data_IF_135441328870
#
_entry.id   IF_135441328870
#
_cell.length_a   1.000
_cell.length_b   1.000
_cell.length_c   1.000
_cell.angle_alpha   90.00
_cell.angle_beta   90.00
_cell.angle_gamma   90.00
#
_symmetry.space_group_name_H-M   'P 1'
#
loop_
_entity.id
_entity.type
_entity.pdbx_description
1 polymer ?
#
# COMPACT_ATOMS: atom_id res chain seq x y z
N UNK A 1 -23.38 19.08 29.77
CA UNK A 1 -23.44 17.74 29.01
C UNK A 1 -24.82 17.98 28.40
N UNK A 2 -25.86 18.40 28.88
CA UNK A 2 -27.41 18.35 28.30
C UNK A 2 -27.29 19.41 26.88
N UNK A 3 -26.10 20.63 27.15
CA UNK A 3 -26.25 21.01 25.55
C UNK A 3 -25.03 20.31 24.56
N UNK A 4 -24.45 19.59 25.13
CA UNK A 4 -23.93 18.74 24.24
C UNK A 4 -24.88 17.74 23.46
N UNK A 5 -25.81 17.22 24.14
CA UNK A 5 -26.43 15.75 23.68
C UNK A 5 -27.62 16.94 22.69
N UNK A 6 -27.67 18.18 23.15
CA UNK A 6 -28.81 18.75 22.19
C UNK A 6 -27.96 19.20 21.03
N UNK A 7 -26.59 19.82 20.94
CA UNK A 7 -25.73 19.91 19.52
C UNK A 7 -25.76 18.38 19.37
N UNK A 8 -25.75 17.24 19.53
CA UNK A 8 -25.70 16.21 18.88
C UNK A 8 -24.02 15.18 19.05
N UNK A 9 -23.34 16.13 19.61
CA UNK A 9 -22.12 15.69 19.96
C UNK A 9 -21.98 14.51 20.74
N UNK A 10 -22.75 14.12 22.12
CA UNK A 10 -22.98 13.12 22.99
C UNK A 10 -23.98 12.27 22.70
N UNK A 11 -24.08 11.11 22.39
CA UNK A 11 -25.72 10.12 23.24
C UNK A 11 -25.59 9.23 24.24
N UNK A 12 -26.68 8.38 24.01
CA UNK A 12 -26.71 7.57 25.15
C UNK A 12 -27.30 6.42 24.30
N UNK A 13 -26.67 4.99 24.44
CA UNK A 13 -27.15 4.15 23.96
C UNK A 13 -28.07 3.28 24.93
N UNK A 14 -28.46 3.47 26.20
CA UNK A 14 -29.47 3.26 26.72
C UNK A 14 -29.69 4.11 27.83
N UNK A 15 -31.07 4.77 28.23
CA UNK A 15 -31.65 5.45 29.26
C UNK A 15 -30.76 5.17 30.70
N UNK A 16 -30.13 4.49 31.10
CA UNK A 16 -29.29 4.30 32.11
C UNK A 16 -27.94 4.25 31.93
N UNK A 17 -27.23 4.17 30.67
CA UNK A 17 -25.81 4.03 30.06
C UNK A 17 -25.40 5.77 30.60
N UNK A 18 -24.10 5.63 30.59
CA UNK A 18 -22.85 7.38 30.67
C UNK A 18 -23.23 7.58 29.30
N UNK A 19 -23.14 8.48 28.97
CA UNK A 19 -22.95 9.34 27.64
C UNK A 19 -21.75 8.83 27.15
N UNK A 20 -21.98 8.39 26.28
CA UNK A 20 -20.62 8.73 24.48
C UNK A 20 -20.74 9.55 24.04
N UNK A 21 -19.76 9.82 23.51
CA UNK A 21 -19.18 10.93 22.41
C UNK A 21 -19.77 10.12 20.81
N UNK A 22 -20.46 10.82 20.23
CA UNK A 22 -20.97 10.98 18.60
C UNK A 22 -19.91 10.92 17.49
N UNK A 23 -20.06 10.32 16.37
CA UNK A 23 -18.87 10.53 15.80
C UNK A 23 -18.30 12.14 15.12
N UNK A 24 -19.82 13.31 15.43
CA UNK A 24 -19.29 14.30 15.01
C UNK A 24 -18.87 15.11 16.88
N UNK A 25 -19.03 14.32 17.76
CA UNK A 25 -18.42 14.63 18.78
C UNK A 25 -16.83 14.24 19.21
N UNK A 26 -16.41 13.40 18.10
CA UNK A 26 -14.99 12.86 18.36
C UNK A 26 -14.52 13.71 17.05
N UNK A 27 -15.32 14.07 16.03
CA UNK A 27 -14.82 14.59 15.21
C UNK A 27 -14.48 16.19 15.85
N UNK A 28 -15.07 16.72 16.45
CA UNK A 28 -14.49 18.15 16.60
C UNK A 28 -13.97 18.12 17.96
N UNK A 29 -13.45 16.94 18.58
CA UNK A 29 -12.48 16.38 19.84
C UNK A 29 -11.40 16.70 19.42
N UNK A 30 -11.35 15.75 17.64
CA UNK A 30 -9.96 15.52 17.34
C UNK A 30 -9.34 16.53 16.45
N UNK A 31 -10.12 17.75 15.76
CA UNK A 31 -10.26 18.90 15.00
C UNK A 31 -9.64 19.93 16.03
N UNK A 32 -10.20 19.98 17.07
CA UNK A 32 -10.52 21.18 17.70
C UNK A 32 -9.58 21.33 19.84
N UNK A 33 -9.79 20.14 20.30
CA UNK A 33 -8.90 19.94 21.24
C UNK A 33 -8.50 18.73 21.52
N UNK A 34 -8.14 18.13 20.81
CA UNK A 34 -6.78 16.98 20.63
C UNK A 34 -5.44 17.49 20.75
N UNK A 35 -5.16 17.63 22.20
CA UNK A 35 -3.70 17.68 22.71
C UNK A 35 -2.48 16.83 22.17
N UNK A 36 -2.14 16.54 21.56
CA UNK A 36 -0.93 15.46 20.65
C UNK A 36 0.13 15.62 21.87
N UNK A 37 0.15 14.11 22.40
CA UNK A 37 1.23 13.87 23.39
C UNK A 37 2.81 13.52 22.58
N UNK A 38 3.23 14.46 23.30
CA UNK A 38 5.05 14.00 22.57
C UNK A 38 5.32 12.39 22.59
N UNK A 39 5.69 11.76 22.01
CA UNK A 39 5.70 10.38 22.08
C UNK A 39 7.48 10.28 22.76
N UNK A 40 7.19 8.88 23.71
CA UNK A 40 8.33 8.76 24.79
C UNK A 40 9.61 8.33 23.87
N UNK A 41 10.66 8.63 24.23
CA UNK A 41 12.11 8.23 23.96
C UNK A 41 12.10 6.31 23.32
N UNK A 42 11.64 5.92 24.31
CA UNK A 42 11.59 4.50 24.50
C UNK A 42 10.65 3.56 22.93
N UNK A 43 9.77 4.37 22.72
CA UNK A 43 8.94 4.29 21.68
C UNK A 43 9.26 4.94 20.17
N UNK A 44 10.13 6.02 20.30
CA UNK A 44 10.99 6.46 19.24
C UNK A 44 12.12 5.27 19.16
N UNK A 45 12.92 4.73 20.17
CA UNK A 45 14.32 3.95 19.92
C UNK A 45 13.62 2.57 19.37
N UNK A 46 12.68 1.87 19.59
CA UNK A 46 11.77 1.04 19.17
C UNK A 46 11.56 0.99 17.19
N UNK A 47 11.13 2.49 16.96
CA UNK A 47 10.94 2.57 15.81
C UNK A 47 11.64 2.50 15.22
N UNK A 48 13.22 3.31 15.29
CA UNK A 48 14.09 3.02 15.04
C UNK A 48 14.61 1.69 15.01
N UNK A 49 14.73 0.86 15.57
CA UNK A 49 14.96 -0.24 16.08
C UNK A 49 14.86 -1.15 14.51
N UNK A 50 13.48 -0.59 14.33
CA UNK A 50 12.70 -1.56 13.61
C UNK A 50 13.16 -1.44 12.16
N UNK A 51 13.85 -0.58 12.03
CA UNK A 51 14.57 -0.24 10.47
C UNK A 51 15.96 -0.27 10.43
N UNK A 52 16.53 -0.72 11.35
CA UNK A 52 18.20 -0.63 11.31
C UNK A 52 18.37 -2.04 11.39
N UNK A 53 17.59 -2.94 10.88
CA UNK A 53 17.79 -4.53 10.50
C UNK A 53 18.49 -4.91 9.49
N UNK A 54 19.54 -5.53 9.46
CA UNK A 54 20.82 -5.59 7.99
C UNK A 54 19.63 -5.87 6.69
N UNK A 55 18.41 -5.79 6.82
CA UNK A 55 17.71 -6.49 5.02
C UNK A 55 17.76 -5.88 4.18
N UNK A 56 18.13 -6.47 3.14
CA UNK A 56 18.54 -5.74 2.07
C UNK A 56 17.12 -5.15 1.21
N UNK A 57 16.01 -5.92 1.81
CA UNK A 57 14.56 -5.68 1.04
C UNK A 57 13.91 -4.76 2.03
N UNK A 58 13.12 -3.95 0.98
CA UNK A 58 11.99 -2.88 1.84
C UNK A 58 11.18 -3.87 2.18
N UNK A 59 10.44 -4.63 1.38
CA UNK A 59 9.10 -5.21 2.24
C UNK A 59 9.37 -5.91 3.84
N UNK A 60 10.74 -6.94 3.98
CA UNK A 60 10.74 -6.89 5.53
C UNK A 60 10.68 -6.45 6.21
N UNK A 61 11.38 -4.98 5.92
CA UNK A 61 11.64 -4.07 7.14
C UNK A 61 10.25 -3.29 7.17
N UNK A 62 9.30 -2.77 6.34
CA UNK A 62 7.91 -2.45 6.55
C UNK A 62 6.90 -3.70 7.17
N UNK A 63 7.26 -4.68 6.60
CA UNK A 63 6.09 -5.73 7.66
C UNK A 63 7.03 -5.55 9.20
N UNK A 64 7.92 -5.52 9.65
CA UNK A 64 8.82 -5.47 11.22
C UNK A 64 7.96 -3.75 11.64
N UNK A 65 8.39 -2.95 10.53
CA UNK A 65 7.10 -1.28 11.13
C UNK A 65 6.21 -1.57 11.61
N UNK A 66 4.85 -2.15 10.12
CA UNK A 66 3.93 -2.63 10.70
C UNK A 66 3.48 -3.41 11.82
N UNK A 67 4.33 -4.75 12.96
CA UNK A 67 4.01 -5.26 13.72
C UNK A 67 4.39 -4.34 14.91
N UNK A 68 5.67 -3.56 14.80
CA UNK A 68 5.68 -2.35 16.22
C UNK A 68 4.41 -1.42 16.16
N UNK A 69 4.25 -0.83 15.26
CA UNK A 69 3.27 -0.16 15.45
C UNK A 69 1.91 -0.78 15.66
N UNK A 70 1.71 -1.97 15.32
CA UNK A 70 0.54 -2.58 15.97
C UNK A 70 0.53 -2.90 17.23
N UNK A 71 1.67 -3.01 17.63
CA UNK A 71 1.97 -3.38 19.12
C UNK A 71 1.98 -2.51 20.22
N UNK A 72 2.40 -1.42 19.31
CA UNK A 72 2.66 0.10 20.38
C UNK A 72 1.12 0.80 20.22
N UNK A 73 0.38 0.59 19.17
CA UNK A 73 -1.01 1.41 19.09
C UNK A 73 -2.38 0.25 19.41
N UNK A 74 -1.87 -0.50 19.80
CA UNK A 74 -3.28 -1.89 20.09
C UNK A 74 -4.00 -1.99 18.97
N UNK A 75 -3.84 -1.50 17.43
CA UNK A 75 -4.29 -1.69 16.79
C UNK A 75 -4.35 -2.47 15.43
N UNK A 76 -4.82 -2.37 14.53
CA UNK A 76 -4.30 -3.29 13.01
C UNK A 76 -3.53 -1.91 12.28
N UNK A 77 -2.32 -2.35 11.97
CA UNK A 77 -1.32 -1.39 11.24
C UNK A 77 -1.59 -2.03 10.04
N UNK A 78 -1.91 -0.67 8.46
CA UNK A 78 -1.76 -0.86 7.60
C UNK A 78 -0.10 0.13 6.91
N UNK A 79 0.45 -0.76 6.42
CA UNK A 79 1.80 0.10 5.90
C UNK A 79 1.45 -0.32 4.31
N UNK A 80 1.23 0.59 3.39
CA UNK A 80 0.98 0.42 2.04
C UNK A 80 2.69 0.69 0.77
N UNK A 81 3.52 -0.23 0.62
CA UNK A 81 4.30 0.03 0.73
C UNK A 81 4.35 0.81 -1.10
N UNK A 82 5.63 1.01 -0.70
CA UNK A 82 6.19 1.88 -2.39
C UNK A 82 5.66 1.22 -3.59
N UNK A 83 5.64 2.47 -4.42
CA UNK A 83 5.08 1.81 -5.72
C UNK A 83 6.49 1.69 -6.57
N UNK A 84 7.14 0.55 -6.23
CA UNK A 84 8.87 0.70 -6.87
C UNK A 84 8.53 0.60 -8.59
N UNK A 85 8.53 2.08 -8.94
CA UNK A 85 8.96 1.87 -10.34
C UNK A 85 10.37 2.38 -10.54
N UNK A 86 10.89 0.82 -10.70
CA UNK A 86 12.09 0.48 -10.82
C UNK A 86 12.08 0.09 -12.77
N UNK A 87 13.34 1.14 -13.15
CA UNK A 87 13.45 1.00 -14.64
C UNK A 87 13.92 -0.30 -15.01
N UNK A 88 13.64 -0.76 -15.75
CA UNK A 88 13.69 -2.40 -16.29
C UNK A 88 15.01 -2.20 -17.35
N UNK A 89 15.88 -3.04 -17.28
CA UNK A 89 17.32 -3.20 -17.64
C UNK A 89 17.34 -3.92 -18.96
N UNK A 90 16.81 -5.38 -18.50
CA UNK A 90 16.11 -6.07 -19.17
C UNK A 90 15.12 -7.07 -19.16
N UNK A 91 14.60 -8.15 -19.97
CA UNK A 91 13.48 -8.63 -20.22
C UNK A 91 13.76 -9.90 -21.18
N UNK A 92 13.39 -11.24 -20.57
CA UNK A 92 13.38 -12.47 -21.99
C UNK A 92 12.71 -13.00 -21.07
N UNK A 93 11.64 -13.90 -22.43
CA UNK A 93 11.09 -14.93 -22.59
C UNK A 93 11.73 -16.26 -22.69
N UNK A 94 11.05 -17.19 -22.17
CA UNK A 94 11.75 -18.86 -22.05
C UNK A 94 10.48 -19.52 -22.33
N UNK A 95 10.51 -20.25 -22.73
CA UNK A 95 9.45 -21.54 -23.67
C UNK A 95 10.46 -22.25 -21.96
N UNK A 96 9.01 -23.28 -21.75
CA UNK A 96 9.45 -24.16 -21.23
C UNK A 96 8.30 -25.55 -21.62
N UNK A 97 7.41 -25.22 -21.66
CA UNK A 97 6.58 -26.05 -22.34
C UNK A 97 5.25 -25.88 -23.01
N UNK A 98 4.54 -26.13 -24.20
CA UNK A 98 3.90 -25.64 -25.23
C UNK A 98 2.64 -24.72 -24.42
N UNK A 99 2.89 -24.96 -22.87
CA UNK A 99 1.64 -24.00 -22.28
C UNK A 99 1.85 -23.73 -20.88
N UNK A 100 3.54 -23.67 -20.92
CA UNK A 100 3.98 -23.09 -19.95
C UNK A 100 5.85 -22.17 -20.27
N UNK A 101 4.88 -21.20 -20.09
CA UNK A 101 6.73 -20.13 -20.27
C UNK A 101 6.83 -19.01 -19.26
N UNK A 102 8.14 -18.61 -19.10
CA UNK A 102 8.61 -17.94 -17.69
C UNK A 102 9.35 -16.51 -18.67
N UNK A 103 8.81 -15.25 -18.03
CA UNK A 103 9.16 -14.37 -18.65
C UNK A 103 10.06 -13.65 -17.42
N UNK A 104 11.74 -13.58 -17.63
CA UNK A 104 12.90 -13.16 -16.17
C UNK A 104 12.35 -11.56 -17.13
N UNK A 105 13.25 -10.30 -15.95
CA UNK A 105 13.25 -9.32 -15.53
C UNK A 105 13.84 -8.86 -15.00
N UNK A 106 15.06 -8.17 -15.27
CA UNK A 106 16.48 -7.98 -15.07
C UNK A 106 15.64 -6.19 -14.71
N UNK A 107 15.93 -5.74 -13.38
CA UNK A 107 15.88 -3.96 -13.09
C UNK A 107 17.45 -3.40 -12.80
N UNK A 108 17.53 -1.85 -13.67
CA UNK A 108 18.40 -1.17 -13.78
C UNK A 108 19.64 -1.31 -12.03
N UNK A 109 18.86 -1.83 -10.97
CA UNK A 109 19.43 -1.83 -9.77
C UNK A 109 19.61 -3.22 -9.26
N UNK A 110 19.55 -4.13 -10.68
CA UNK A 110 20.33 -6.00 -10.34
C UNK A 110 19.28 -6.78 -9.86
N UNK A 111 18.32 -6.31 -9.55
CA UNK A 111 16.86 -7.11 -9.07
C UNK A 111 16.66 -8.09 -10.56
N UNK A 112 16.37 -9.34 -9.88
CA UNK A 112 16.17 -10.51 -11.22
C UNK A 112 14.53 -11.25 -10.64
N UNK A 113 13.35 -10.35 -11.38
CA UNK A 113 12.25 -11.14 -11.38
C UNK A 113 12.15 -12.29 -12.33
N UNK A 114 11.07 -13.22 -11.99
CA UNK A 114 10.68 -14.50 -12.94
C UNK A 114 9.29 -14.99 -12.70
N UNK A 115 8.26 -15.04 -14.03
CA UNK A 115 6.68 -15.17 -13.73
C UNK A 115 6.41 -16.23 -14.15
N UNK A 116 5.53 -17.38 -14.35
CA UNK A 116 5.01 -17.43 -15.08
C UNK A 116 3.99 -17.19 -15.60
N UNK A 117 3.94 -17.54 -17.14
CA UNK A 117 2.83 -17.80 -17.61
C UNK A 117 1.81 -18.16 -19.03
N UNK A 118 0.97 -18.56 -18.66
CA UNK A 118 0.84 -19.26 -20.35
C UNK A 118 0.41 -18.76 -21.30
N UNK A 119 1.54 -18.93 -22.44
CA UNK A 119 1.76 -18.82 -23.97
C UNK A 119 0.93 -18.64 -24.37
N UNK A 120 0.25 -17.77 -25.72
CA UNK A 120 -0.56 -18.02 -26.71
C UNK A 120 -0.25 -18.99 -27.59
N UNK A 121 -1.64 -19.86 -28.00
CA UNK A 121 -1.12 -20.69 -29.25
C UNK A 121 -0.29 -20.15 -30.65
N UNK A 122 0.57 -20.89 -30.76
CA UNK A 122 1.16 -20.94 -32.10
C UNK A 122 2.39 -20.28 -31.52
N UNK A 123 2.94 -19.79 -30.24
CA UNK A 123 4.27 -19.13 -29.76
C UNK A 123 5.32 -20.36 -30.48
N UNK A 124 6.39 -19.92 -30.89
CA UNK A 124 7.59 -20.55 -31.26
C UNK A 124 9.04 -20.20 -30.72
N UNK A 125 10.06 -20.37 -30.22
CA UNK A 125 10.83 -19.37 -29.20
C UNK A 125 11.43 -18.54 -30.27
N UNK A 126 11.50 -18.60 -31.55
CA UNK A 126 11.65 -17.56 -32.51
C UNK A 126 11.04 -15.92 -32.03
N UNK A 127 9.62 -16.26 -32.39
CA UNK A 127 8.48 -15.23 -31.68
C UNK A 127 9.02 -14.99 -30.10
N UNK A 128 9.02 -15.60 -29.37
CA UNK A 128 10.05 -15.04 -28.13
C UNK A 128 10.67 -14.29 -27.78
N UNK A 129 11.90 -14.58 -28.71
CA UNK A 129 13.43 -14.19 -29.03
C UNK A 129 12.78 -12.89 -29.79
N UNK A 130 12.13 -12.32 -30.75
CA UNK A 130 11.73 -11.42 -31.11
C UNK A 130 10.79 -10.25 -29.82
N UNK A 131 9.71 -10.76 -29.97
CA UNK A 131 9.43 -10.23 -28.66
C UNK A 131 10.13 -9.38 -27.54
N UNK A 132 11.09 -10.48 -27.41
CA UNK A 132 12.29 -9.82 -25.91
C UNK A 132 12.80 -9.06 -26.58
N UNK A 133 13.44 -9.13 -27.81
CA UNK A 133 14.24 -8.11 -28.35
C UNK A 133 13.78 -6.64 -28.95
N UNK A 134 12.40 -6.98 -29.25
CA UNK A 134 11.25 -5.46 -29.30
C UNK A 134 11.25 -4.81 -28.39
N UNK A 135 10.98 -5.64 -26.90
CA UNK A 135 10.75 -4.65 -25.45
C UNK A 135 11.86 -4.21 -25.12
N UNK A 136 13.39 -5.03 -25.55
CA UNK A 136 14.63 -4.77 -24.83
C UNK A 136 15.19 -3.36 -25.88
N UNK A 137 14.49 -3.08 -27.38
CA UNK A 137 14.63 -1.85 -27.24
C UNK A 137 13.81 -0.26 -27.53
N UNK A 138 12.84 -0.84 -26.68
CA UNK A 138 12.02 0.38 -26.47
C UNK A 138 12.30 0.46 -24.34
N UNK A 139 12.90 -0.65 -23.97
CA UNK A 139 13.12 -0.43 -22.60
C UNK A 139 14.22 0.37 -21.84
N UNK A 140 15.07 0.94 -22.61
CA UNK A 140 15.90 2.10 -22.12
C UNK A 140 15.53 2.86 -21.07
N UNK A 141 15.92 2.44 -20.02
CA UNK A 141 15.22 2.72 -18.77
C UNK A 141 13.64 3.26 -18.11
N UNK A 142 12.88 2.91 -18.87
CA UNK A 142 11.81 3.05 -18.94
C UNK A 142 11.44 2.13 -17.54
N UNK A 143 10.15 2.58 -16.99
CA UNK A 143 9.20 1.58 -15.75
C UNK A 143 8.19 0.67 -16.20
N UNK A 144 8.53 -0.34 -15.72
CA UNK A 144 6.81 -1.16 -16.44
C UNK A 144 5.93 -0.44 -16.92
N UNK A 145 5.60 0.53 -15.92
CA UNK A 145 4.13 1.64 -16.44
C UNK A 145 3.96 2.43 -17.83
N UNK A 146 5.43 2.78 -18.00
CA UNK A 146 6.04 3.21 -18.99
C UNK A 146 6.16 2.84 -20.38
N UNK A 147 6.18 1.62 -20.17
CA UNK A 147 7.04 0.51 -21.31
C UNK A 147 5.24 0.59 -21.71
N UNK A 148 4.20 -0.34 -21.07
CA UNK A 148 2.86 -0.14 -21.37
C UNK A 148 2.75 0.62 -22.29
N UNK A 149 2.65 2.04 -21.40
CA UNK A 149 2.21 3.51 -22.78
C UNK A 149 2.60 3.34 -23.71
N UNK A 150 3.96 3.00 -23.99
CA UNK A 150 4.97 3.04 -24.88
C UNK A 150 4.23 1.83 -26.02
N UNK A 151 4.49 0.87 -25.35
CA UNK A 151 3.69 -0.78 -26.40
C UNK A 151 2.46 -0.07 -26.96
N UNK A 152 1.45 0.49 -26.35
CA UNK A 152 -0.30 0.69 -26.74
C UNK A 152 0.31 1.60 -27.60
N UNK A 153 0.97 2.58 -27.28
CA UNK A 153 1.40 3.90 -28.72
C UNK A 153 2.22 2.94 -30.17
N UNK A 154 3.03 2.36 -29.37
CA UNK A 154 3.81 1.91 -30.52
C UNK A 154 2.67 0.51 -31.72
N UNK A 155 2.23 0.16 -30.90
CA UNK A 155 1.09 -0.76 -31.02
C UNK A 155 -0.19 0.02 -32.39
N UNK A 156 -0.46 1.17 -31.64
CA UNK A 156 -1.24 2.20 -32.40
C UNK A 156 -0.78 2.86 -33.71
N UNK A 157 0.26 3.01 -33.76
CA UNK A 157 1.41 2.96 -34.83
C UNK A 157 1.90 2.50 -35.86
N UNK A 158 2.12 1.06 -35.69
CA UNK A 158 2.95 0.28 -36.60
C UNK A 158 1.65 -0.96 -36.57
N UNK A 159 1.32 -0.95 -36.75
CA UNK A 159 -0.05 -2.25 -36.94
C UNK A 159 0.79 -3.60 -38.11
N UNK A 160 1.77 -2.80 -38.62
CA UNK A 160 2.67 -3.64 -39.86
C UNK A 160 4.10 -4.04 -39.33
N UNK A 161 4.29 -3.90 -38.49
CA UNK A 161 5.94 -4.42 -38.01
C UNK A 161 5.89 -5.81 -37.02
N UNK A 162 4.82 -5.64 -36.18
CA UNK A 162 4.52 -7.22 -34.88
C UNK A 162 3.45 -7.75 -35.82
N UNK A 163 3.98 -9.34 -35.67
CA UNK A 163 2.65 -10.21 -35.97
C UNK A 163 1.31 -10.30 -34.36
N UNK A 164 0.52 -10.27 -34.88
CA UNK A 164 -0.57 -10.39 -33.65
C UNK A 164 -0.28 -11.25 -32.58
N UNK A 165 0.32 -12.16 -33.11
CA UNK A 165 1.03 -13.61 -32.16
C UNK A 165 2.11 -12.49 -31.05
N UNK A 166 3.06 -11.70 -31.92
CA UNK A 166 4.11 -11.19 -30.84
C UNK A 166 3.30 -10.29 -30.04
N UNK A 167 1.92 -9.39 -30.38
CA UNK A 167 1.77 -8.78 -30.02
C UNK A 167 0.93 -9.37 -28.31
N UNK A 168 0.12 -10.58 -28.44
CA UNK A 168 -0.42 -11.50 -27.56
C UNK A 168 0.64 -11.74 -26.76
N UNK A 169 1.59 -12.10 -27.13
CA UNK A 169 3.02 -12.75 -25.68
C UNK A 169 3.39 -11.30 -25.68
N UNK A 170 3.31 -10.23 -25.35
CA UNK A 170 3.69 -9.05 -25.15
C UNK A 170 2.78 -8.63 -24.41
N UNK A 171 1.71 -8.72 -24.32
CA UNK A 171 0.41 -8.14 -23.58
C UNK A 171 0.40 -9.82 -22.48
N UNK A 172 0.31 -10.90 -22.55
CA UNK A 172 0.46 -11.74 -21.67
C UNK A 172 1.71 -12.09 -20.96
N UNK A 173 2.48 -11.56 -21.58
CA UNK A 173 4.26 -11.42 -20.95
C UNK A 173 4.20 -10.25 -19.35
N UNK A 174 3.72 -8.85 -19.84
CA UNK A 174 3.77 -7.92 -19.46
C UNK A 174 2.23 -8.07 -18.28
N UNK A 175 1.07 -8.47 -18.83
CA UNK A 175 0.38 -8.54 -18.00
C UNK A 175 0.48 -9.84 -16.76
N UNK A 176 1.76 -10.08 -17.00
CA UNK A 176 1.48 -11.41 -16.09
C UNK A 176 2.41 -10.77 -14.72
N UNK A 177 3.20 -9.36 -14.95
CA UNK A 177 3.56 -8.45 -13.97
C UNK A 177 2.53 -7.43 -13.85
N UNK A 178 1.40 -6.95 -14.29
CA UNK A 178 0.49 -5.98 -14.06
C UNK A 178 -0.31 -6.67 -12.80
N UNK A 179 -0.70 -7.57 -12.78
CA UNK A 179 -1.51 -7.87 -11.80
C UNK A 179 -0.87 -7.96 -9.86
N UNK A 180 0.51 -7.59 -10.01
CA UNK A 180 1.34 -7.87 -8.91
C UNK A 180 1.11 -5.69 -8.93
N UNK A 181 2.24 -5.26 -9.97
CA UNK A 181 2.27 -3.98 -9.91
C UNK A 181 0.61 -3.07 -10.24
N UNK A 182 -0.49 -4.08 -10.48
CA UNK A 182 -1.95 -3.12 -10.34
C UNK A 182 -2.85 -3.75 -9.14
N UNK A 183 -2.56 -4.92 -9.32
CA UNK A 183 -3.49 -5.23 -7.93
C UNK A 183 -2.80 -5.09 -6.97
N UNK A 184 -2.02 -3.96 -6.49
CA UNK A 184 -1.44 -3.70 -4.90
C UNK A 184 -1.29 -4.56 -4.07
N UNK A 185 -2.02 -5.64 -3.71
CA UNK A 185 -1.88 -7.31 -2.57
C UNK A 185 -0.86 -7.04 -1.77
N UNK A 186 0.44 -6.92 -3.08
CA UNK A 186 1.60 -7.25 -2.06
C UNK A 186 2.23 -5.96 -1.68
N UNK A 187 1.11 -5.06 -2.13
CA UNK A 187 1.90 -3.45 -1.45
C UNK A 187 1.21 -3.59 -0.12
N UNK A 188 0.20 -4.10 0.10
CA UNK A 188 -0.56 -3.97 1.27
C UNK A 188 -0.10 -4.53 2.41
N UNK A 189 0.89 -4.44 3.47
CA UNK A 189 0.83 -4.77 4.38
C UNK A 189 0.13 -4.86 6.03
N UNK A 190 -1.00 -5.71 6.42
CA UNK A 190 -1.86 -5.71 7.73
C UNK A 190 -1.21 -6.23 8.70
N UNK A 191 -0.58 -5.66 9.83
CA UNK A 191 -0.51 -6.68 10.94
C UNK A 191 -1.31 -5.93 12.58
N UNK A 192 -1.75 -7.26 13.16
CA UNK A 192 -2.24 -6.78 14.32
C UNK A 192 -4.21 -7.01 13.64
N UNK A 193 -4.37 -7.56 13.23
CA UNK A 193 -5.53 -8.09 12.82
C UNK A 193 -5.92 -8.59 14.25
N UNK A 194 -5.78 -9.45 14.82
CA UNK A 194 -6.17 -9.89 16.21
C UNK A 194 -6.64 -8.98 17.16
N UNK A 195 -6.15 -7.35 17.56
CA UNK A 195 -6.38 -6.21 17.74
C UNK A 195 -8.10 -5.96 18.15
N UNK A 196 -8.62 -5.96 16.66
CA UNK A 196 -9.33 -5.35 16.40
C UNK A 196 -10.43 -6.15 17.13
N UNK A 197 -9.98 -7.68 17.09
CA UNK A 197 -11.32 -8.92 17.14
C UNK A 197 -11.04 -9.47 18.66
N UNK A 198 -10.37 -8.92 19.30
CA UNK A 198 -9.79 -9.79 20.69
C UNK A 198 -11.06 -8.89 21.76
N UNK A 199 -11.17 -7.87 21.68
CA UNK A 199 -12.47 -6.80 22.15
C UNK A 199 -14.00 -6.99 21.61
N UNK A 200 -14.08 -8.05 20.99
CA UNK A 200 -15.11 -8.23 20.34
C UNK A 200 -16.24 -9.43 20.48
N UNK A 201 -16.96 -9.04 21.45
CA UNK A 201 -18.21 -10.07 22.27
C UNK A 201 -19.03 -10.52 20.99
N UNK A 202 -19.66 -10.07 19.97
CA UNK A 202 -20.53 -10.10 19.48
C UNK A 202 -20.34 -10.66 17.79
N UNK A 203 -20.39 -11.82 17.76
CA UNK A 203 -20.82 -12.60 16.14
C UNK A 203 -20.71 -11.82 14.82
N UNK A 204 -22.04 -10.50 14.84
CA UNK A 204 -22.27 -9.59 13.87
C UNK A 204 -21.06 -8.59 13.95
N UNK A 205 -20.03 -8.10 15.13
CA UNK A 205 -18.90 -7.28 14.60
C UNK A 205 -18.29 -7.83 13.93
N UNK A 206 -17.63 -9.01 14.70
CA UNK A 206 -16.31 -9.72 14.15
C UNK A 206 -16.75 -10.25 12.66
N UNK A 207 -17.90 -9.97 12.42
CA UNK A 207 -18.10 -10.00 10.55
C UNK A 207 -17.82 -9.02 9.99
N UNK A 208 -18.64 -7.67 10.79
CA UNK A 208 -18.58 -6.10 9.96
C UNK A 208 -16.13 -6.34 10.07
N UNK A 209 -15.72 -6.74 11.04
CA UNK A 209 -14.51 -6.83 10.65
C UNK A 209 -13.20 -7.29 9.64
N UNK A 210 -14.26 -8.55 9.67
CA UNK A 210 -13.83 -9.70 8.38
C UNK A 210 -14.19 -8.98 7.02
N UNK A 211 -15.30 -8.41 6.86
CA UNK A 211 -15.94 -7.80 5.74
C UNK A 211 -14.74 -6.57 5.55
N UNK A 212 -14.21 -5.95 6.10
CA UNK A 212 -13.54 -4.57 6.30
C UNK A 212 -11.72 -4.76 5.24
N UNK A 213 -11.29 -6.26 5.97
CA UNK A 213 -10.18 -6.73 5.68
C UNK A 213 -10.46 -7.25 4.57
N UNK A 214 -11.37 -8.33 4.08
CA UNK A 214 -11.80 -8.10 2.70
C UNK A 214 -11.36 -7.77 2.01
N UNK A 215 -12.46 -6.39 2.06
CA UNK A 215 -13.05 -5.34 0.99
C UNK A 215 -11.06 -4.68 0.94
N UNK A 216 -10.57 -4.52 2.21
CA UNK A 216 -9.06 -3.65 1.96
C UNK A 216 -8.42 -4.40 1.17
N UNK A 217 -8.18 -6.12 0.81
CA UNK A 217 -7.63 -6.96 -0.01
C UNK A 217 -7.77 -6.70 -1.57
N UNK A 218 -8.92 -6.00 -1.49
CA UNK A 218 -9.42 -5.71 -2.92
C UNK A 218 -9.01 -4.95 -4.07
N UNK A 219 -8.48 -4.77 -4.72
CA UNK A 219 -7.87 -3.85 -5.50
C UNK A 219 -8.26 -2.20 -5.80
N UNK A 220 -9.64 -2.31 -5.85
CA UNK A 220 -10.83 -1.30 -5.98
C UNK A 220 -10.35 -0.30 -4.61
N UNK A 221 -10.41 -1.26 -3.67
CA UNK A 221 -10.52 -0.48 -2.36
C UNK A 221 -8.98 0.05 -2.06
N UNK A 222 -8.11 -0.61 -2.49
CA UNK A 222 -6.83 -0.12 -2.34
C UNK A 222 -6.61 1.06 -3.56
N UNK A 223 -7.12 1.15 -4.39
CA UNK A 223 -6.92 2.64 -5.04
C UNK A 223 -7.56 3.65 -4.16
N UNK A 224 -9.13 3.42 -3.07
CA UNK A 224 -9.05 4.41 -2.40
C UNK A 224 -8.37 4.78 -1.33
N UNK A 225 -7.63 3.93 -0.75
CA UNK A 225 -6.82 4.04 0.06
C UNK A 225 -5.46 5.39 -0.68
N UNK A 226 -4.65 5.03 -1.79
CA UNK A 226 -4.45 5.25 -1.92
C UNK A 226 -4.67 6.80 -2.53
N UNK A 227 -5.81 7.20 -3.18
CA UNK A 227 -6.97 8.25 -3.23
C UNK A 227 -6.56 8.95 -1.98
N UNK A 228 -7.03 8.81 -0.79
CA UNK A 228 -6.81 9.14 0.36
C UNK A 228 -5.60 9.93 0.94
N UNK A 229 -4.26 9.39 -0.09
CA UNK A 229 -3.07 9.84 0.24
C UNK A 229 -2.68 11.12 -0.63
N UNK A 230 -3.43 11.07 -1.93
CA UNK A 230 -3.26 12.39 -2.96
C UNK A 230 -3.31 13.64 -2.61
N UNK A 231 -4.35 13.31 -1.45
CA UNK A 231 -5.33 14.99 -0.90
C UNK A 231 -4.32 15.63 0.09
N UNK A 232 -2.84 15.92 -0.02
CA UNK A 232 -1.95 16.38 0.82
C UNK A 232 -1.15 16.04 2.03
N UNK A 233 -0.53 16.62 2.59
CA UNK A 233 0.23 16.43 3.44
C UNK A 233 0.42 15.96 5.15
N UNK A 234 0.69 15.38 5.88
CA UNK A 234 0.47 15.00 7.01
C UNK A 234 -0.47 13.59 7.81
N UNK A 235 -0.65 14.05 9.25
CA UNK A 235 -1.88 12.83 9.62
C UNK A 235 -3.32 13.12 9.34
N UNK A 236 -4.06 12.08 8.90
CA UNK A 236 -5.32 11.98 8.72
C UNK A 236 -6.25 10.93 9.23
N UNK A 237 -7.06 11.58 9.88
CA UNK A 237 -8.02 10.80 11.07
C UNK A 237 -9.66 10.68 10.15
N UNK A 238 -9.86 9.52 10.20
CA UNK A 238 -11.38 9.04 9.32
C UNK A 238 -11.72 8.29 10.65
N UNK A 239 -12.84 9.15 10.83
CA UNK A 239 -14.11 8.66 11.93
C UNK A 239 -15.30 7.63 11.94
N UNK A 240 -15.24 6.40 11.58
CA UNK A 240 -16.75 5.48 11.42
C UNK A 240 -17.36 5.71 10.43
N UNK A 241 -18.00 6.28 10.04
CA UNK A 241 -19.05 6.36 8.51
C UNK A 241 -18.05 7.53 7.61
N UNK A 242 -17.28 7.90 8.28
CA UNK A 242 -16.71 9.57 7.46
C UNK A 242 -16.05 9.25 6.02
N UNK A 243 -15.36 7.79 6.09
CA UNK A 243 -15.02 7.12 5.19
C UNK A 243 -15.86 5.95 4.50
N UNK A 244 -16.30 5.63 3.02
CA UNK A 244 -17.39 4.63 2.86
C UNK A 244 -16.37 3.20 3.26
N UNK A 245 -15.14 2.99 3.07
CA UNK A 245 -14.41 1.88 3.45
C UNK A 245 -14.66 0.97 4.54
N UNK A 246 -14.86 2.14 5.67
CA UNK A 246 -14.97 2.18 7.35
C UNK A 246 -16.19 2.24 7.83
N UNK A 247 -17.16 2.37 6.81
CA UNK A 247 -18.62 3.00 7.44
C UNK A 247 -19.17 1.35 7.88
N UNK A 248 -19.44 0.44 7.90
CA UNK A 248 -19.80 -0.58 8.16
C UNK A 248 -19.08 -1.38 9.17
N UNK A 249 -17.88 -0.63 9.17
CA UNK A 249 -16.97 -1.53 10.47
C UNK A 249 -17.01 -1.12 11.66
N UNK A 250 -17.76 0.18 11.28
CA UNK A 250 -17.79 1.45 12.40
C UNK A 250 -15.94 1.43 13.50
N UNK A 251 -14.98 1.58 12.47
CA UNK A 251 -13.59 1.73 12.52
C UNK A 251 -13.38 3.08 13.05
N UNK A 252 -11.98 3.64 13.18
CA UNK A 252 -11.78 4.71 12.87
C UNK A 252 -10.21 4.43 12.45
N UNK A 253 -9.77 5.30 11.28
CA UNK A 253 -8.21 4.93 10.67
C UNK A 253 -7.19 6.68 10.73
N UNK A 254 -6.11 6.23 11.21
CA UNK A 254 -5.11 6.75 11.55
C UNK A 254 -3.82 6.57 10.32
N UNK A 255 -3.47 7.61 9.42
CA UNK A 255 -2.94 7.17 8.71
C UNK A 255 -2.18 8.67 7.79
N UNK A 256 -0.92 8.37 7.74
CA UNK A 256 -0.11 9.53 7.37
C UNK A 256 0.72 9.19 6.20
N UNK A 257 0.63 9.72 4.96
CA UNK A 257 1.56 9.30 3.19
C UNK A 257 3.32 9.48 4.09
N UNK A 258 3.74 8.55 3.49
CA UNK A 258 5.26 9.01 3.35
C UNK A 258 6.02 9.34 2.00
N UNK A 259 6.82 10.11 1.71
CA UNK A 259 7.48 10.89 0.52
C UNK A 259 8.77 10.41 0.53
N UNK A 260 9.28 10.76 -0.39
CA UNK A 260 10.51 10.64 -0.86
C UNK A 260 11.67 11.78 -1.11
N UNK A 261 12.56 11.77 -1.45
CA UNK A 261 13.51 13.15 -1.12
C UNK A 261 13.33 14.34 -2.79
N UNK A 262 12.06 13.79 -2.90
CA UNK A 262 11.75 14.88 -4.02
C UNK A 262 10.22 15.28 -3.97
N UNK A 263 9.74 15.02 -2.30
CA UNK A 263 8.64 15.61 -1.67
C UNK A 263 7.46 14.73 -2.44
N UNK A 264 7.57 13.22 -3.14
CA UNK A 264 6.38 13.20 -3.73
C UNK A 264 6.52 11.76 -2.40
N UNK A 265 4.67 11.22 -2.59
CA UNK A 265 4.29 10.78 -2.19
C UNK A 265 4.31 9.13 -2.47
N UNK A 266 4.96 7.94 -2.00
CA UNK A 266 5.10 7.12 -2.12
C UNK A 266 4.54 5.96 -1.81
N UNK A 267 3.83 6.41 -0.66
CA UNK A 267 3.54 5.26 0.04
C UNK A 267 2.65 6.09 1.12
N UNK A 268 1.84 5.04 1.98
CA UNK A 268 0.94 5.48 3.20
C UNK A 268 1.50 4.37 4.52
N UNK A 269 1.47 4.91 5.81
CA UNK A 269 1.47 4.06 7.09
C UNK A 269 -0.39 4.47 7.68
N UNK A 270 -0.28 3.61 8.43
CA UNK A 270 -1.63 3.95 9.33
C UNK A 270 -2.32 2.78 10.19
N UNK A 271 -3.02 3.17 11.23
CA UNK A 271 -4.02 2.09 12.02
C UNK A 271 -5.24 2.53 12.01
N UNK A 272 -5.55 1.48 11.71
CA UNK A 272 -6.88 0.74 11.87
C UNK A 272 -7.53 0.61 13.66
N UNK A 273 -8.70 1.13 13.96
CA UNK A 273 -8.82 0.27 15.40
C UNK A 273 -10.22 0.84 15.42
N UNK A 274 -10.67 0.81 16.79
CA UNK A 274 -12.22 1.36 17.03
C UNK A 274 -12.28 2.97 17.45
N UNK A 275 -12.99 3.18 17.12
CA UNK A 275 -13.58 4.50 17.11
C UNK A 275 -13.48 5.30 18.42
N UNK A 276 -13.05 5.12 19.33
CA UNK A 276 -12.33 5.46 20.50
C UNK A 276 -11.17 5.12 20.60
N UNK A 277 -10.31 4.95 19.69
CA UNK A 277 -9.06 5.55 19.80
C UNK A 277 -8.26 6.41 20.51
N UNK A 278 -7.00 6.06 21.16
CA UNK A 278 -5.97 7.18 22.00
C UNK A 278 -5.65 8.01 20.65
N UNK A 279 -6.26 9.02 20.26
CA UNK A 279 -5.88 9.62 19.06
C UNK A 279 -4.93 10.45 19.17
N UNK A 280 -4.74 11.23 20.50
CA UNK A 280 -3.31 12.08 20.83
C UNK A 280 -2.12 11.02 21.24
N UNK A 281 -2.09 9.84 21.51
CA UNK A 281 -0.54 8.70 21.25
C UNK A 281 -0.59 8.79 19.72
N UNK A 282 -1.50 8.02 19.10
CA UNK A 282 -1.49 7.34 17.80
C UNK A 282 -1.33 7.96 16.70
N UNK A 283 -1.57 9.43 16.53
CA UNK A 283 -1.38 10.58 15.67
C UNK A 283 0.21 10.70 15.92
N UNK A 284 1.08 11.13 16.84
CA UNK A 284 2.36 11.11 16.76
C UNK A 284 3.46 9.94 16.33
N UNK A 285 2.46 9.14 16.62
CA UNK A 285 3.49 7.66 16.40
C UNK A 285 3.08 7.79 14.67
N UNK A 286 2.07 7.53 14.26
CA UNK A 286 1.83 7.44 12.84
C UNK A 286 2.78 8.50 11.89
N UNK A 287 2.77 10.09 12.17
CA UNK A 287 3.68 10.73 11.91
C UNK A 287 4.89 10.65 11.88
N UNK A 288 5.37 10.13 13.27
CA UNK A 288 6.52 9.41 12.80
C UNK A 288 7.14 8.86 12.32
N UNK A 289 6.33 7.55 12.23
CA UNK A 289 6.79 6.48 11.44
C UNK A 289 6.47 6.12 9.88
N UNK A 290 5.38 7.41 9.76
CA UNK A 290 5.68 7.86 8.15
C UNK A 290 7.07 9.12 7.84
N UNK A 291 7.70 9.32 8.75
CA UNK A 291 8.25 10.15 8.42
C UNK A 291 10.01 9.46 8.10
N UNK A 292 9.88 8.26 9.38
CA UNK A 292 11.09 7.48 9.05
C UNK A 292 11.00 6.52 8.14
N UNK A 293 10.01 6.11 7.66
CA UNK A 293 9.87 4.96 6.68
C UNK A 293 10.57 5.76 5.29
N UNK A 294 10.03 7.02 5.00
CA UNK A 294 10.46 7.61 3.38
C UNK A 294 11.88 8.60 3.62
N UNK A 295 12.67 8.95 5.01
CA UNK A 295 13.91 8.66 5.06
C UNK A 295 14.71 7.58 4.78
N UNK A 296 14.45 6.21 5.46
CA UNK A 296 15.06 5.11 4.97
C UNK A 296 14.62 4.72 3.19
N UNK A 297 13.56 5.13 2.95
CA UNK A 297 13.63 5.00 1.53
C UNK A 297 14.62 5.55 0.53
N UNK A 298 14.94 7.21 0.91
CA UNK A 298 15.35 7.87 0.42
C UNK A 298 16.70 7.62 0.66
N UNK A 299 17.35 7.51 2.19
CA UNK A 299 18.54 7.15 1.44
C UNK A 299 19.76 5.84 1.38
N UNK A 300 18.49 4.64 1.01
CA UNK A 300 18.98 3.82 0.33
C UNK A 300 18.99 4.11 -0.96
N UNK A 301 17.93 4.76 -1.77
CA UNK A 301 17.96 5.32 -2.83
C UNK A 301 19.69 6.12 -3.29
N UNK A 302 19.76 6.96 -2.18
CA UNK A 302 21.47 7.46 -2.57
C UNK A 302 22.43 6.72 -2.23
N UNK A 303 22.23 5.76 -1.58
CA UNK A 303 23.43 4.51 -1.52
C UNK A 303 23.84 3.58 -2.71
N UNK A 304 22.58 3.51 -3.40
CA UNK A 304 22.36 2.77 -4.53
C UNK A 304 22.91 3.67 -5.78
N UNK A 305 22.92 4.55 -5.82
CA UNK A 305 23.53 5.44 -7.01
C UNK A 305 25.22 5.68 -7.12
N UNK A 306 25.75 5.52 -5.40
CA UNK A 306 27.15 5.69 -5.16
C UNK A 306 27.41 4.23 -5.70
N UNK A 307 27.22 3.04 -5.98
CA UNK A 307 28.04 1.95 -6.31
C UNK A 307 28.59 1.70 -8.16
N UNK A 308 27.35 2.89 -8.84
CA UNK A 308 27.56 2.50 -9.84
C UNK A 308 28.83 3.51 -10.26
#
# INVERSE_FOLDING_TARGET
MQDLEESGLLGSIHISSGRIPTHSGLRLFVDGLLEVSDMTKETREELEGSIKGGDNEIHPILDRVGSILSGLTSGASLVLAPKIDTSIKHIEFVSLSPKRALVVLVTTDGQVENRFFTPPIGLNSSIMQEAGNFLNSILSGNTISEIRKIIIEEIEKNQSHLDKITHKLIDSGIASWAPDVINGRDRLIIRGRSNLIGDLENQEEIEKIRILFDDLEKKKDLEQLLDLTEEGDGVRVFIGSENKLFSLSESSLVFSPYMNDKSKIIGAVGVIGPTRLNYGRIVPIVDYTAQLIGKMISDRKALSLIHI
#
